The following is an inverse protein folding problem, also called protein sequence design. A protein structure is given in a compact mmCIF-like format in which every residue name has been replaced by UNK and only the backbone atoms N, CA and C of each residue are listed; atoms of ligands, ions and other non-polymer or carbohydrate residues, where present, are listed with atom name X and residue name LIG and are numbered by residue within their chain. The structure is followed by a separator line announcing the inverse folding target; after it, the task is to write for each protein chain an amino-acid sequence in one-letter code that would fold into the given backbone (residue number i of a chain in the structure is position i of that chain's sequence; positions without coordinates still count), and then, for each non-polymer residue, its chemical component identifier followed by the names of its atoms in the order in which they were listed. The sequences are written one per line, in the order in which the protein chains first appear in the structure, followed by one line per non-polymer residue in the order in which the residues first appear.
data_IF_162216537373
#
_entry.id   IF_162216537373
#
_cell.length_a   1.000
_cell.length_b   1.000
_cell.length_c   1.000
_cell.angle_alpha   90.00
_cell.angle_beta   90.00
_cell.angle_gamma   90.00
#
_symmetry.space_group_name_H-M   'P 1'
#
loop_
_entity.id
_entity.type
_entity.pdbx_description
1 polymer ?
#
# COMPACT_ATOMS: atom_id res chain seq x y z
N UNK A 1 -30.75 31.70 -56.05
CA UNK A 1 -30.75 31.62 -54.24
C UNK A 1 -30.79 32.53 -53.86
N UNK A 2 -31.14 33.10 -52.58
CA UNK A 2 -31.58 34.34 -52.07
C UNK A 2 -30.09 34.87 -51.23
N UNK A 3 -30.08 36.25 -51.84
CA UNK A 3 -30.23 37.33 -50.49
C UNK A 3 -29.59 37.21 -48.96
N UNK A 4 -28.79 37.56 -48.69
CA UNK A 4 -28.42 39.39 -48.06
C UNK A 4 -28.54 39.74 -47.00
N UNK A 5 -27.61 40.65 -46.73
CA UNK A 5 -27.66 41.38 -45.19
C UNK A 5 -28.22 40.62 -43.61
N UNK A 6 -27.72 41.57 -42.45
CA UNK A 6 -26.42 42.21 -42.25
C UNK A 6 -26.60 42.75 -40.64
N UNK A 7 -25.84 42.79 -39.66
CA UNK A 7 -26.19 43.47 -38.61
C UNK A 7 -26.90 43.26 -37.36
N UNK A 8 -26.54 42.93 -35.91
CA UNK A 8 -25.97 43.98 -35.23
C UNK A 8 -25.04 43.66 -34.05
N UNK A 9 -24.03 44.60 -33.71
CA UNK A 9 -23.31 44.60 -32.49
C UNK A 9 -24.27 45.77 -31.63
N UNK A 10 -24.60 45.28 -30.04
CA UNK A 10 -24.75 46.24 -29.15
C UNK A 10 -23.99 46.01 -27.68
N UNK A 11 -22.64 47.46 -27.39
CA UNK A 11 -22.21 47.51 -26.33
C UNK A 11 -23.12 48.02 -25.37
N UNK A 12 -22.91 47.03 -24.14
CA UNK A 12 -23.13 47.60 -22.71
C UNK A 12 -23.68 47.10 -21.79
N UNK A 13 -22.95 47.27 -20.70
CA UNK A 13 -22.78 47.14 -19.18
C UNK A 13 -24.00 46.14 -18.46
N UNK A 14 -22.77 45.14 -17.57
CA UNK A 14 -23.03 45.06 -16.40
C UNK A 14 -21.78 44.52 -15.36
N UNK A 15 -21.31 44.46 -14.74
CA UNK A 15 -20.83 43.78 -13.63
C UNK A 15 -21.83 43.06 -12.81
N UNK A 16 -21.59 41.81 -12.46
CA UNK A 16 -21.75 41.93 -10.74
C UNK A 16 -20.59 41.21 -10.02
N UNK A 17 -19.56 41.43 -9.24
CA UNK A 17 -18.65 40.94 -8.47
C UNK A 17 -19.34 39.33 -7.83
N UNK A 18 -19.11 38.56 -7.77
CA UNK A 18 -19.02 37.52 -6.71
C UNK A 18 -18.57 37.75 -5.45
N UNK A 19 -18.83 38.01 -4.56
CA UNK A 19 -18.24 38.15 -3.14
C UNK A 19 -17.96 36.57 -2.38
N UNK A 20 -17.08 35.94 -2.61
CA UNK A 20 -16.32 34.42 -2.21
C UNK A 20 -16.59 35.01 -0.27
N UNK A 21 -17.78 34.20 0.13
CA UNK A 21 -17.95 33.92 1.42
C UNK A 21 -16.99 33.55 2.40
N UNK A 22 -16.64 34.18 3.50
CA UNK A 22 -15.64 33.84 4.32
C UNK A 22 -15.79 32.42 4.69
N UNK A 23 -14.57 31.77 4.52
CA UNK A 23 -14.77 30.39 4.45
C UNK A 23 -13.43 29.79 6.02
N UNK A 24 -14.24 29.56 6.84
CA UNK A 24 -13.29 29.45 8.16
C UNK A 24 -11.66 29.00 7.84
N UNK A 25 -11.18 29.35 8.92
CA UNK A 25 -10.09 29.04 8.95
C UNK A 25 -9.98 27.58 9.64
N UNK A 26 -9.34 26.59 9.35
CA UNK A 26 -8.98 25.38 9.57
C UNK A 26 -8.80 25.60 11.11
N UNK A 27 -9.44 25.55 12.04
CA UNK A 27 -9.08 25.19 13.98
C UNK A 27 -7.96 24.38 13.54
N UNK A 28 -6.51 24.31 13.69
CA UNK A 28 -5.61 23.35 13.66
C UNK A 28 -6.37 22.25 15.05
N UNK A 29 -7.14 21.37 14.89
CA UNK A 29 -7.26 20.52 16.24
C UNK A 29 -5.88 19.83 16.10
N UNK A 30 -5.77 19.39 17.34
CA UNK A 30 -4.16 19.10 17.75
C UNK A 30 -3.80 17.53 17.25
N UNK A 31 -3.07 17.14 15.89
CA UNK A 31 -2.65 16.20 15.67
C UNK A 31 -2.66 15.61 16.54
N UNK A 32 -3.38 14.68 17.31
CA UNK A 32 -2.67 13.61 18.27
C UNK A 32 -1.57 12.92 17.27
N UNK A 33 -0.33 12.97 17.68
CA UNK A 33 1.30 12.28 17.54
C UNK A 33 1.06 10.92 17.00
N UNK A 34 0.33 10.61 15.92
CA UNK A 34 0.33 9.31 15.54
C UNK A 34 1.91 8.58 14.93
N UNK A 35 1.97 7.55 16.12
CA UNK A 35 3.27 6.93 15.44
C UNK A 35 3.60 6.60 13.69
N UNK A 36 2.31 7.21 13.40
CA UNK A 36 1.84 6.33 11.82
C UNK A 36 1.80 7.27 10.75
N UNK A 37 2.01 7.39 9.45
CA UNK A 37 2.40 7.80 8.83
C UNK A 37 1.41 7.19 7.47
N UNK A 38 0.06 7.91 6.97
CA UNK A 38 -0.12 7.43 5.93
C UNK A 38 0.59 7.83 4.60
N UNK A 39 0.69 6.66 3.76
CA UNK A 39 1.64 6.51 2.67
C UNK A 39 1.04 6.55 1.52
N UNK A 40 1.02 7.28 0.33
CA UNK A 40 0.16 7.39 -1.13
C UNK A 40 0.38 5.69 -1.70
N UNK A 41 -0.44 5.25 -2.48
CA UNK A 41 -0.46 3.88 -2.95
C UNK A 41 0.80 3.84 -4.40
N UNK A 42 1.24 3.16 -3.87
CA UNK A 42 2.47 3.20 -4.44
C UNK A 42 3.17 1.45 -4.61
N UNK A 43 3.76 0.75 -5.95
CA UNK A 43 4.14 -0.31 -6.04
C UNK A 43 4.95 -0.88 -5.37
N UNK A 44 5.57 -1.88 -4.27
CA UNK A 44 6.77 -1.64 -3.30
C UNK A 44 7.42 -2.58 -3.38
N UNK A 45 8.62 -2.70 -4.38
CA UNK A 45 9.61 -3.79 -4.67
C UNK A 45 9.88 -4.94 -3.52
N UNK A 46 9.72 -6.54 -3.94
CA UNK A 46 9.66 -6.65 -5.44
C UNK A 46 8.47 -7.02 -6.26
N UNK A 47 7.24 -6.21 -5.73
CA UNK A 47 6.09 -6.60 -6.04
C UNK A 47 6.01 -6.06 -7.49
N UNK A 48 5.35 -6.56 -8.00
CA UNK A 48 4.93 -6.22 -9.77
C UNK A 48 3.38 -5.33 -9.56
N UNK A 49 2.28 -5.85 -8.96
CA UNK A 49 0.93 -5.67 -8.74
C UNK A 49 1.47 -4.18 -7.44
N UNK A 50 -0.25 -3.52 -7.96
CA UNK A 50 -0.44 -2.34 -6.89
C UNK A 50 -0.93 -3.16 -5.94
N UNK A 51 -1.05 -2.13 -4.70
CA UNK A 51 -1.66 -3.22 -3.49
C UNK A 51 -3.21 -2.66 -3.67
N UNK A 52 -3.63 -3.93 -3.18
CA UNK A 52 -5.56 -3.95 -2.19
C UNK A 52 -4.63 -3.30 -1.34
N UNK A 53 -4.18 -3.45 -0.13
CA UNK A 53 -4.03 -2.59 1.46
C UNK A 53 -3.83 -1.33 0.50
N UNK A 54 -4.16 -0.12 2.16
CA UNK A 54 -3.49 0.75 2.57
C UNK A 54 -2.29 0.74 2.84
N UNK A 55 -1.34 1.52 2.17
CA UNK A 55 -0.17 1.76 3.08
C UNK A 55 0.31 3.07 3.82
N UNK A 56 1.65 2.80 5.08
CA UNK A 56 1.44 3.52 5.79
C UNK A 56 3.11 3.44 6.20
N UNK A 57 3.88 4.28 7.00
CA UNK A 57 4.49 4.21 7.40
C UNK A 57 5.01 4.04 8.89
N UNK A 58 5.31 3.54 9.52
CA UNK A 58 5.77 3.63 10.92
C UNK A 58 7.52 2.38 11.40
N UNK A 59 7.55 3.22 12.61
CA UNK A 59 9.37 2.86 13.16
C UNK A 59 9.00 1.06 13.25
N UNK A 60 10.32 0.29 12.91
CA UNK A 60 10.30 -1.44 12.60
C UNK A 60 11.12 -1.62 14.00
N UNK A 61 10.79 -2.29 14.86
CA UNK A 61 12.05 -2.35 15.92
C UNK A 61 11.79 -4.55 15.46
N UNK A 62 13.86 -4.68 15.37
CA UNK A 62 14.07 -5.82 15.15
C UNK A 62 13.99 -6.70 16.71
N UNK A 63 13.20 -8.38 16.34
CA UNK A 63 13.43 -9.08 17.93
C UNK A 63 14.63 -9.93 18.23
N UNK A 64 14.70 -10.28 18.75
CA UNK A 64 15.79 -11.51 19.29
C UNK A 64 15.79 -12.21 17.72
N UNK A 65 14.56 -12.77 17.17
CA UNK A 65 14.47 -14.21 16.59
C UNK A 65 14.42 -13.08 14.94
N UNK A 66 15.32 -11.81 14.96
CA UNK A 66 15.85 -11.66 13.59
C UNK A 66 14.28 -11.34 12.77
N UNK A 67 13.18 -10.96 13.15
CA UNK A 67 12.33 -10.52 12.54
C UNK A 67 11.86 -8.85 12.65
N UNK A 68 10.84 -8.28 12.82
CA UNK A 68 10.76 -7.03 12.94
C UNK A 68 9.18 -6.74 12.66
N UNK A 69 8.83 -5.72 13.76
CA UNK A 69 7.52 -5.32 13.95
C UNK A 69 7.44 -3.90 14.44
N UNK A 70 6.43 -3.31 14.27
CA UNK A 70 4.94 -3.97 13.73
C UNK A 70 4.90 -4.05 11.74
N UNK A 71 4.41 -5.42 11.95
CA UNK A 71 4.06 -6.09 10.28
C UNK A 71 2.92 -5.05 9.88
N UNK A 72 2.08 -4.26 10.11
CA UNK A 72 1.24 -3.75 10.02
C UNK A 72 0.84 -2.43 10.95
N UNK A 73 0.25 -1.25 10.68
CA UNK A 73 0.07 -0.16 11.07
C UNK A 73 -1.27 -0.40 12.05
N UNK A 74 -1.58 0.79 12.51
CA UNK A 74 -2.63 0.41 13.30
C UNK A 74 -3.92 0.79 12.76
N UNK A 75 -4.06 1.13 12.09
CA UNK A 75 -5.29 1.21 11.30
C UNK A 75 -5.68 0.00 9.98
N UNK A 76 -4.19 -1.00 10.29
CA UNK A 76 -4.81 -2.27 9.53
C UNK A 76 -3.69 -2.36 8.13
N UNK A 77 -3.33 -1.10 7.90
CA UNK A 77 -2.47 -0.89 6.45
C UNK A 77 -0.88 -1.24 6.29
N UNK A 78 -0.48 -1.73 5.85
CA UNK A 78 0.88 -1.87 5.66
C UNK A 78 1.54 -1.68 5.72
N UNK A 79 2.87 -1.68 7.01
CA UNK A 79 3.86 -0.80 7.10
C UNK A 79 4.79 -1.08 6.17
N UNK A 80 5.37 0.22 5.06
CA UNK A 80 6.30 0.23 3.86
C UNK A 80 7.74 -0.15 4.16
N UNK A 81 7.82 0.06 5.62
CA UNK A 81 9.36 0.00 6.39
C UNK A 81 9.90 -1.71 6.71
N UNK A 82 8.40 -2.36 7.15
CA UNK A 82 7.78 -4.08 7.54
C UNK A 82 8.51 -4.65 6.01
N UNK A 83 7.50 -4.17 4.81
CA UNK A 83 8.06 -4.31 3.37
C UNK A 83 9.21 -4.36 3.50
N UNK A 84 10.01 -3.26 3.12
CA UNK A 84 11.46 -3.18 2.97
C UNK A 84 12.30 -4.18 3.59
N UNK A 85 12.22 -4.34 5.01
CA UNK A 85 12.76 -5.39 5.44
C UNK A 85 12.60 -6.65 5.12
N UNK A 86 11.56 -7.50 5.04
CA UNK A 86 11.24 -8.74 4.07
C UNK A 86 11.73 -8.68 2.82
N UNK A 87 11.54 -7.59 2.23
CA UNK A 87 11.84 -7.78 0.79
C UNK A 87 13.27 -8.21 0.21
N UNK A 88 14.27 -8.01 1.43
CA UNK A 88 15.44 -8.78 1.23
C UNK A 88 15.64 -10.15 1.66
N UNK A 89 14.92 -10.76 2.32
CA UNK A 89 14.58 -11.97 2.92
C UNK A 89 13.50 -12.82 2.47
N UNK A 90 12.55 -12.55 2.27
CA UNK A 90 10.85 -13.24 1.45
C UNK A 90 10.51 -12.72 0.18
N UNK A 91 11.87 -12.63 -0.52
CA UNK A 91 11.54 -11.54 -1.95
C UNK A 91 10.43 -12.42 -3.04
N UNK A 92 11.03 -13.70 -2.91
CA UNK A 92 10.07 -14.70 -3.47
C UNK A 92 8.35 -14.57 -3.42
N UNK A 93 8.12 -14.24 -2.14
CA UNK A 93 6.64 -14.54 -1.55
C UNK A 93 5.69 -12.91 -1.83
N UNK A 94 6.78 -11.78 -1.78
CA UNK A 94 6.07 -10.74 -1.93
C UNK A 94 7.06 -10.49 -3.47
N UNK A 95 7.33 -11.21 -4.27
CA UNK A 95 6.93 -10.70 -5.67
C UNK A 95 6.00 -11.79 -6.26
N UNK A 96 5.26 -13.05 -5.65
CA UNK A 96 4.01 -13.37 -6.15
C UNK A 96 3.06 -12.91 -7.00
N UNK A 97 3.08 -11.86 -6.98
CA UNK A 97 1.78 -10.90 -7.82
C UNK A 97 0.63 -10.80 -6.74
N UNK A 98 -0.92 -10.21 -7.55
CA UNK A 98 -1.97 -10.50 -7.08
C UNK A 98 -2.61 -11.83 -7.21
N UNK A 99 -2.38 -12.84 -8.26
CA UNK A 99 -2.98 -13.76 -8.43
C UNK A 99 -2.29 -15.14 -8.37
N UNK A 100 -1.91 -15.56 -7.21
CA UNK A 100 -0.95 -16.80 -7.14
C UNK A 100 -1.65 -17.80 -6.91
N UNK A 101 -1.61 -19.42 -7.74
CA UNK A 101 -2.28 -20.27 -7.46
C UNK A 101 -1.96 -20.99 -6.34
N UNK A 102 -2.77 -21.74 -6.02
CA UNK A 102 -2.71 -22.50 -4.86
C UNK A 102 -1.41 -23.75 -4.49
N UNK A 103 -0.83 -23.42 -3.32
CA UNK A 103 0.65 -23.57 -3.49
C UNK A 103 1.54 -22.74 -3.77
N UNK A 104 1.45 -21.75 -4.75
CA UNK A 104 2.82 -20.88 -5.31
C UNK A 104 3.43 -20.31 -3.66
N UNK A 105 2.20 -19.77 -2.86
CA UNK A 105 2.84 -19.38 -1.63
C UNK A 105 3.92 -20.32 -1.05
N UNK A 106 3.74 -21.35 -0.54
CA UNK A 106 3.92 -22.37 0.46
C UNK A 106 5.45 -22.83 -0.44
N UNK A 107 5.80 -22.45 -1.64
CA UNK A 107 6.50 -23.58 -2.85
C UNK A 107 7.52 -21.65 -2.58
N UNK A 108 7.62 -20.63 -2.79
CA UNK A 108 8.00 -19.60 -2.34
C UNK A 108 8.95 -19.39 -1.15
N UNK A 109 7.92 -19.62 -0.20
CA UNK A 109 8.72 -19.61 1.42
C UNK A 109 9.42 -20.78 0.93
N UNK A 110 8.99 -21.73 0.91
CA UNK A 110 9.89 -23.02 0.80
C UNK A 110 11.87 -22.60 -0.62
N UNK A 111 11.67 -21.76 -1.11
CA UNK A 111 12.69 -21.64 -1.92
C UNK A 111 13.61 -20.72 -1.09
N UNK A 112 13.13 -19.71 -0.72
CA UNK A 112 13.43 -18.73 0.45
C UNK A 112 13.99 -19.11 1.75
N UNK A 113 13.54 -20.33 2.20
CA UNK A 113 14.08 -20.96 3.05
C UNK A 113 15.36 -21.74 2.92
N UNK A 114 15.02 -22.53 1.77
CA UNK A 114 16.74 -23.15 0.96
C UNK A 114 17.80 -22.29 0.59
N UNK A 115 17.54 -21.26 -0.45
CA UNK A 115 18.38 -20.96 -0.97
C UNK A 115 18.80 -19.01 -0.44
N UNK A 116 17.61 -18.80 0.48
CA UNK A 116 18.02 -17.12 0.79
C UNK A 116 18.19 -17.35 2.41
N UNK A 117 18.13 -18.21 3.21
CA UNK A 117 18.17 -18.38 4.45
C UNK A 117 17.50 -17.64 5.36
N UNK A 118 16.38 -17.73 5.08
CA UNK A 118 15.18 -17.04 5.64
C UNK A 118 14.59 -18.20 6.55
N UNK A 119 14.71 -17.71 7.60
CA UNK A 119 13.85 -18.32 9.14
C UNK A 119 12.27 -18.66 8.77
N UNK A 120 11.67 -19.85 9.15
CA UNK A 120 10.19 -20.18 8.81
C UNK A 120 9.60 -19.13 9.57
N UNK A 121 9.67 -18.44 10.88
CA UNK A 121 9.19 -17.04 10.85
C UNK A 121 9.43 -15.70 10.35
N UNK A 122 10.45 -16.11 9.65
CA UNK A 122 10.29 -14.59 8.69
C UNK A 122 9.60 -14.42 7.47
N UNK A 123 9.62 -16.10 6.81
CA UNK A 123 8.86 -16.47 5.92
C UNK A 123 7.16 -16.39 6.18
N UNK A 124 6.40 -16.44 7.50
CA UNK A 124 5.47 -16.44 7.67
C UNK A 124 5.05 -15.01 7.80
N UNK A 125 6.20 -14.10 8.15
CA UNK A 125 6.01 -12.83 7.95
C UNK A 125 5.38 -12.19 6.89
N UNK A 126 6.79 -12.50 6.19
CA UNK A 126 6.68 -11.99 4.77
C UNK A 126 4.98 -12.49 4.02
N UNK A 127 5.17 -13.93 4.17
CA UNK A 127 3.54 -14.58 3.65
C UNK A 127 2.30 -13.43 4.23
N UNK A 128 2.22 -13.02 5.63
CA UNK A 128 1.26 -12.00 6.21
C UNK A 128 1.11 -10.58 5.68
N UNK A 129 2.42 -9.99 5.57
CA UNK A 129 2.27 -8.93 4.86
C UNK A 129 2.13 -9.24 2.88
N UNK A 130 2.84 -10.13 2.07
CA UNK A 130 2.58 -9.95 1.22
C UNK A 130 0.29 -10.42 1.00
N UNK A 131 -0.15 -11.49 1.70
CA UNK A 131 -1.17 -11.62 1.84
C UNK A 131 -2.26 -10.15 2.05
N UNK A 132 -1.78 -9.61 3.45
CA UNK A 132 -2.19 -8.02 3.21
C UNK A 132 -2.51 -7.34 1.84
N UNK A 133 -1.12 -7.29 1.35
CA UNK A 133 -0.37 -6.24 0.12
C UNK A 133 -1.19 -6.89 -0.85
N UNK A 134 -1.75 -7.94 -1.20
CA UNK A 134 -2.31 -7.97 -2.36
C UNK A 134 -3.98 -8.38 -2.03
N UNK A 135 -4.00 -8.89 -1.09
CA UNK A 135 -5.79 -9.14 -0.76
C UNK A 135 -6.19 -10.86 -0.62
N UNK A 136 -4.77 -11.60 -0.48
CA UNK A 136 -4.78 -12.95 -0.49
C UNK A 136 -5.47 -13.48 0.40
N UNK A 137 -6.37 -14.48 0.28
CA UNK A 137 -7.41 -15.37 1.60
C UNK A 137 -6.95 -17.01 1.22
N UNK A 138 -5.87 -17.55 0.97
CA UNK A 138 -5.96 -18.88 1.33
C UNK A 138 -5.25 -19.21 2.84
N UNK A 139 -6.30 -20.30 2.73
CA UNK A 139 -6.33 -21.09 3.92
C UNK A 139 -5.68 -22.22 4.35
N UNK A 140 -4.31 -21.28 4.79
CA UNK A 140 -3.24 -22.27 5.31
C UNK A 140 -2.58 -21.52 6.38
N UNK A 141 -1.57 -22.41 7.04
CA UNK A 141 -0.98 -21.61 8.41
C UNK A 141 0.38 -21.89 7.46
N UNK A 142 0.95 -20.13 7.77
CA UNK A 142 2.34 -20.16 7.34
C UNK A 142 3.13 -20.54 8.05
N UNK A 143 2.79 -21.05 9.65
CA UNK A 143 3.75 -21.29 10.64
C UNK A 143 4.03 -22.47 10.44
N UNK A 144 3.16 -23.33 9.58
CA UNK A 144 3.25 -24.50 9.58
C UNK A 144 3.78 -25.52 8.49
N UNK A 145 4.14 -24.25 7.21
CA UNK A 145 4.95 -24.79 6.39
C UNK A 145 6.09 -25.59 6.42
N UNK A 146 5.78 -26.94 5.50
CA UNK A 146 7.12 -27.83 5.55
C UNK A 146 7.46 -28.25 4.07
N UNK A 147 9.01 -27.86 3.93
CA UNK A 147 9.23 -27.70 2.62
C UNK A 147 10.15 -29.37 2.45
N UNK A 148 9.51 -29.88 1.85
CA UNK A 148 10.28 -30.98 1.50
C UNK A 148 11.14 -31.48 0.47
#
# INVERSE_FOLDING_TARGET
MAVACSSESPSATASPSPTPTTQASPSATPVASSDETPVAQQVLPPASDPPAANLCTKPVTTTSDGNVTPLFCKSGAVNVQAWTFYSSISASILGLGLNPSNGQPQSAMCDDIAHNGATRTQEANGYRLAAAYYGWAFTFDPTKVTCQ
#
